data_IF_487217630731
#
_entry.id   IF_487217630731
#
_cell.length_a   1.000
_cell.length_b   1.000
_cell.length_c   1.000
_cell.angle_alpha   90.00
_cell.angle_beta   90.00
_cell.angle_gamma   90.00
#
_symmetry.space_group_name_H-M   'P 1'
#
loop_
_entity.id
_entity.type
_entity.pdbx_description
1 polymer ?
#
# COMPACT_ATOMS: atom_id res chain seq x y z
N UNK A 1 18.02 -4.77 10.52
CA UNK A 1 18.10 -3.70 10.28
C UNK A 1 17.07 -3.01 9.50
N UNK A 2 16.67 -1.51 10.65
CA UNK A 2 15.51 -0.81 10.07
C UNK A 2 15.87 -0.16 8.97
N UNK A 3 15.28 0.22 8.02
CA UNK A 3 15.23 0.36 6.86
C UNK A 3 14.93 2.08 6.27
N UNK A 4 14.69 2.69 7.37
CA UNK A 4 14.24 4.05 7.75
C UNK A 4 12.60 4.19 7.85
N UNK A 5 12.23 5.37 7.80
CA UNK A 5 10.87 5.72 8.10
C UNK A 5 10.35 4.80 6.81
N UNK A 6 8.62 4.24 7.16
CA UNK A 6 7.97 4.01 6.56
C UNK A 6 7.50 5.08 5.34
N UNK A 7 6.99 4.81 4.80
CA UNK A 7 6.30 5.65 3.50
C UNK A 7 4.95 4.97 3.00
N UNK A 8 4.29 6.31 2.65
CA UNK A 8 2.59 5.67 2.31
C UNK A 8 2.71 5.49 0.91
N UNK A 9 2.11 3.98 0.85
CA UNK A 9 1.86 3.48 -0.49
C UNK A 9 2.21 4.57 -1.52
N UNK A 10 0.91 5.79 -1.43
CA UNK A 10 0.94 6.71 -2.79
C UNK A 10 2.33 7.26 -3.08
N UNK A 11 3.43 6.79 -2.26
CA UNK A 11 4.85 7.68 -2.38
C UNK A 11 5.90 6.36 -2.91
N UNK A 12 5.02 5.47 -3.44
CA UNK A 12 5.80 4.45 -4.02
C UNK A 12 6.25 4.33 -5.55
N UNK A 13 7.07 4.22 -6.20
CA UNK A 13 7.51 3.77 -7.55
C UNK A 13 6.48 2.94 -7.96
N UNK A 14 6.46 3.04 -9.07
CA UNK A 14 5.84 1.82 -10.26
C UNK A 14 7.36 0.58 -10.20
N UNK A 15 6.77 -0.41 -9.68
CA UNK A 15 8.00 -1.60 -9.76
C UNK A 15 8.27 -1.75 -8.35
N UNK A 16 8.76 -0.74 -7.46
CA UNK A 16 8.96 -0.77 -6.02
C UNK A 16 8.34 -1.75 -5.08
N UNK A 17 8.46 -2.55 -4.24
CA UNK A 17 8.00 -3.50 -3.39
C UNK A 17 8.70 -3.00 -1.99
N UNK A 18 7.56 -3.88 -1.04
CA UNK A 18 7.64 -3.44 0.55
C UNK A 18 7.20 -4.61 1.19
N UNK A 19 6.71 -4.25 2.46
CA UNK A 19 5.97 -4.76 3.57
C UNK A 19 5.03 -3.84 3.76
N UNK A 20 3.59 -4.19 4.21
CA UNK A 20 2.79 -3.07 4.88
C UNK A 20 2.92 -3.22 6.57
N UNK A 21 3.30 -2.14 7.02
CA UNK A 21 3.28 -2.09 8.81
C UNK A 21 2.63 -1.39 9.07
N UNK A 22 2.29 -1.03 8.42
CA UNK A 22 0.64 -0.16 9.65
C UNK A 22 -0.20 0.13 8.28
N UNK A 23 -1.58 1.01 8.97
CA UNK A 23 -2.77 0.80 8.36
C UNK A 23 -3.18 2.16 9.04
N UNK A 24 -3.15 3.90 8.60
CA UNK A 24 -3.53 4.34 9.72
C UNK A 24 -5.77 4.74 9.02
N UNK A 25 -6.07 4.94 10.15
CA UNK A 25 -7.68 5.05 9.53
C UNK A 25 -8.53 4.40 10.60
N UNK A 26 -9.70 4.65 10.28
CA UNK A 26 -10.77 3.77 11.52
C UNK A 26 -10.94 2.87 11.27
N UNK A 27 -12.02 2.38 11.63
CA UNK A 27 -12.15 0.55 11.61
C UNK A 27 -12.72 0.56 10.51
N UNK A 28 -13.57 1.20 9.94
CA UNK A 28 -14.20 0.37 8.86
C UNK A 28 -13.57 0.41 7.73
N UNK A 29 -12.27 1.60 7.67
CA UNK A 29 -11.39 1.80 6.82
C UNK A 29 -10.53 0.42 6.70
N UNK A 30 -10.00 0.00 8.38
CA UNK A 30 -8.92 -0.46 8.54
C UNK A 30 -9.59 -1.72 7.47
N UNK A 31 -11.06 -2.51 8.09
CA UNK A 31 -12.27 -3.62 8.29
C UNK A 31 -11.74 -3.87 6.26
N UNK A 32 -12.42 -2.84 6.11
CA UNK A 32 -12.67 -2.59 4.02
C UNK A 32 -11.19 -3.11 3.60
N UNK A 33 -10.36 -2.77 4.27
CA UNK A 33 -8.81 -3.02 3.72
C UNK A 33 -8.04 -4.35 3.81
N UNK A 34 -8.55 -4.71 5.05
CA UNK A 34 -8.28 -6.38 5.47
C UNK A 34 -9.10 -7.77 4.70
N UNK A 35 -10.50 -6.85 4.10
CA UNK A 35 -11.26 -7.81 3.72
C UNK A 35 -10.90 -8.03 1.88
N UNK A 36 -9.54 -7.03 1.65
CA UNK A 36 -9.26 -7.15 0.47
C UNK A 36 -8.15 -7.82 0.00
N UNK A 37 -7.40 -8.02 1.39
CA UNK A 37 -6.34 -8.79 1.61
C UNK A 37 -4.91 -7.95 1.74
N UNK A 38 -5.24 -6.22 1.99
CA UNK A 38 -4.42 -5.43 2.62
C UNK A 38 -4.11 -5.59 4.45
N UNK A 39 -3.18 -6.27 4.94
CA UNK A 39 -2.95 -6.49 5.93
C UNK A 39 -1.30 -5.75 6.55
N UNK A 40 -0.93 -5.51 7.68
CA UNK A 40 0.23 -5.31 8.05
C UNK A 40 1.06 -6.81 7.77
N UNK A 41 1.95 -6.78 7.65
CA UNK A 41 2.79 -8.35 6.95
C UNK A 41 2.64 -9.03 5.68
N UNK A 42 1.75 -8.04 5.11
CA UNK A 42 1.79 -8.45 3.65
C UNK A 42 2.79 -7.62 2.72
N UNK A 43 3.20 -8.50 1.54
CA UNK A 43 4.05 -8.01 0.65
C UNK A 43 2.98 -6.97 -0.47
N UNK A 44 3.55 -5.85 -0.54
CA UNK A 44 2.90 -5.30 -1.66
C UNK A 44 4.11 -5.01 -2.95
N UNK A 45 3.56 -5.08 -4.14
CA UNK A 45 4.48 -4.62 -5.30
C UNK A 45 3.42 -3.36 -5.83
N UNK A 46 3.92 -2.29 -6.05
CA UNK A 46 3.04 -1.43 -6.89
C UNK A 46 3.08 -1.04 -8.61
N UNK A 47 2.21 -1.50 -9.34
CA UNK A 47 2.23 -1.59 -10.60
C UNK A 47 2.22 -0.99 -10.60
N UNK A 48 1.38 0.49 -10.95
CA UNK A 48 1.43 1.51 -11.44
C UNK A 48 0.24 2.40 -10.48
N UNK A 49 0.73 3.85 -11.26
CA UNK A 49 -0.44 5.22 -10.77
C UNK A 49 -0.77 5.37 -11.34
N UNK A 50 -1.86 6.60 -11.55
CA UNK A 50 -2.27 7.50 -12.57
C UNK A 50 -1.61 8.56 -12.21
N UNK A 51 -2.07 9.60 -13.30
CA UNK A 51 -1.59 10.41 -13.07
C UNK A 51 -2.02 11.88 -12.23
N UNK A 52 -1.13 12.17 -11.48
CA UNK A 52 -2.35 13.34 -10.40
C UNK A 52 -3.14 12.48 -9.15
N UNK A 53 -3.82 12.47 -8.59
CA UNK A 53 -4.24 11.86 -7.30
C UNK A 53 -5.27 10.50 -8.12
N UNK A 54 -4.87 10.38 -8.66
CA UNK A 54 -5.96 9.18 -9.22
C UNK A 54 -5.57 7.82 -8.56
N UNK A 55 -6.17 6.59 -8.86
CA UNK A 55 -5.98 5.22 -8.39
C UNK A 55 -4.62 4.83 -8.51
N UNK A 56 -4.72 3.72 -7.52
CA UNK A 56 -3.09 3.20 -7.12
C UNK A 56 -2.60 2.00 -7.39
N UNK A 57 -2.62 1.52 -8.49
CA UNK A 57 -3.02 -0.21 -8.82
C UNK A 57 -1.52 -0.67 -8.10
N UNK A 58 -2.05 -2.21 -7.16
CA UNK A 58 -0.69 -2.88 -6.59
C UNK A 58 -1.42 -4.34 -6.75
N UNK A 59 -0.61 -5.04 -6.14
CA UNK A 59 -0.79 -6.64 -6.44
C UNK A 59 -0.13 -7.25 -4.72
N UNK A 60 -1.02 -7.80 -4.51
CA UNK A 60 -0.68 -8.61 -2.90
C UNK A 60 -1.18 -9.87 -3.04
N UNK A 61 -0.22 -10.65 -2.46
CA UNK A 61 -0.81 -12.42 -3.15
C UNK A 61 -1.34 -12.70 -4.51
N UNK A 62 -0.27 -12.02 -5.46
CA UNK A 62 -0.84 -12.47 -6.37
C UNK A 62 -2.51 -11.73 -7.43
N UNK A 63 -2.88 -10.58 -6.46
CA UNK A 63 -4.15 -10.31 -6.92
C UNK A 63 -3.57 -8.48 -6.91
N UNK A 64 -4.25 -8.35 -7.75
CA UNK A 64 -3.87 -6.96 -8.92
C UNK A 64 -5.20 -6.16 -8.31
N UNK A 65 -5.08 -4.82 -7.09
CA UNK A 65 -5.84 -4.37 -6.84
C UNK A 65 -5.74 -2.80 -6.94
N UNK A 66 -6.91 -2.62 -7.68
CA UNK A 66 -6.73 -0.35 -7.26
C UNK A 66 -7.23 0.48 -6.66
N UNK A 67 -6.61 1.00 -5.87
CA UNK A 67 -6.73 1.34 -4.47
C UNK A 67 -6.96 2.89 -4.79
N UNK A 68 -7.60 3.48 -4.35
CA UNK A 68 -7.90 4.96 -4.35
C UNK A 68 -6.70 5.84 -3.57
N UNK A 69 -6.44 7.44 -4.21
CA UNK A 69 -5.15 7.93 -3.66
C UNK A 69 -5.70 7.95 -2.53
N UNK A 70 -6.77 8.21 -1.88
CA UNK A 70 -6.74 8.70 -0.31
C UNK A 70 -6.48 7.40 0.65
N UNK A 71 -6.90 6.47 0.30
CA UNK A 71 -6.38 4.87 0.84
C UNK A 71 -5.11 4.61 0.78
N UNK A 72 -4.74 4.85 -0.62
CA UNK A 72 -3.01 4.66 -0.56
C UNK A 72 -2.45 5.23 0.49
N UNK A 73 -2.50 6.86 0.49
CA UNK A 73 -1.76 7.75 1.52
C UNK A 73 -1.86 7.24 3.03
N UNK A 74 -2.61 6.40 3.11
CA UNK A 74 -3.04 5.63 4.83
C UNK A 74 -2.30 4.47 4.85
N UNK A 75 -1.53 4.11 3.88
CA UNK A 75 -0.87 2.53 4.25
C UNK A 75 0.38 2.63 4.13
N UNK A 76 0.59 2.57 5.05
CA UNK A 76 2.66 2.33 5.39
C UNK A 76 3.12 1.28 4.75
N UNK A 77 4.35 1.85 4.00
CA UNK A 77 5.13 0.66 3.91
C UNK A 77 6.40 0.89 4.41
N UNK A 78 7.37 -0.06 4.24
CA UNK A 78 8.71 -0.38 4.56
C UNK A 78 9.44 -0.94 2.97
N UNK A 79 9.91 -0.47 1.89
CA UNK A 79 10.57 -0.56 1.30
C UNK A 79 11.30 -1.78 1.18
N UNK A 80 11.99 -2.63 0.61
CA UNK A 80 12.53 -3.74 0.06
C UNK A 80 13.71 -2.97 -0.18
N UNK A 81 15.14 -3.82 0.18
CA UNK A 81 16.31 -3.16 0.19
C UNK A 81 16.55 -3.41 -1.67
#
# INVERSE_FOLDING_TARGET
MPHGNPLPLSHMRPGQSGLIVEIKGGFGLISRLNALGILPGKRVVKISSMIARGPVTIEVDRVQIAIGFGMAKRILIELDQ
#
